data_IF_787905074543
#
_entry.id   IF_787905074543
#
_cell.length_a   1.000
_cell.length_b   1.000
_cell.length_c   1.000
_cell.angle_alpha   90.00
_cell.angle_beta   90.00
_cell.angle_gamma   90.00
#
_symmetry.space_group_name_H-M   'P 1'
#
loop_
_entity.id
_entity.type
_entity.pdbx_description
1 polymer ?
#
# COMPACT_ATOMS: atom_id res chain seq x y z
N UNK A 1 1.76 -26.65 7.63
CA UNK A 1 1.10 -26.71 6.61
C UNK A 1 0.17 -27.17 6.99
N UNK A 2 -0.58 -28.11 8.07
CA UNK A 2 -1.54 -28.76 8.53
C UNK A 2 -2.98 -27.83 8.86
N UNK A 3 -2.36 -26.46 9.67
CA UNK A 3 -2.57 -25.28 10.16
C UNK A 3 -3.82 -24.33 9.20
N UNK A 4 -3.54 -24.14 7.82
CA UNK A 4 -4.37 -23.75 6.68
C UNK A 4 -5.40 -24.82 6.29
N UNK A 5 -5.34 -25.65 6.40
CA UNK A 5 -6.91 -26.40 5.67
C UNK A 5 -7.56 -26.63 6.62
N UNK A 6 -7.57 -26.70 8.16
CA UNK A 6 -8.12 -26.97 8.82
C UNK A 6 -9.19 -25.76 8.89
N UNK A 7 -8.93 -24.54 8.66
CA UNK A 7 -9.89 -23.35 8.50
C UNK A 7 -10.75 -23.07 7.12
N UNK A 8 -10.03 -23.34 6.53
CA UNK A 8 -10.83 -23.61 5.34
C UNK A 8 -12.03 -24.08 4.72
N UNK A 9 -12.14 -25.62 5.71
CA UNK A 9 -12.84 -26.42 5.66
C UNK A 9 -14.12 -26.39 6.70
N UNK A 10 -13.36 -25.27 7.50
CA UNK A 10 -14.28 -25.28 9.25
C UNK A 10 -15.70 -23.74 8.42
N UNK A 11 -14.94 -22.64 7.50
CA UNK A 11 -15.21 -21.61 7.36
C UNK A 11 -16.23 -21.50 5.76
N UNK A 12 -15.85 -22.34 5.46
CA UNK A 12 -16.21 -22.18 3.31
C UNK A 12 -15.17 -21.06 3.14
N UNK A 13 -15.42 -21.24 1.47
CA UNK A 13 -15.41 -20.33 0.87
C UNK A 13 -15.39 -19.22 0.95
N UNK A 14 -14.91 -17.93 0.99
CA UNK A 14 -15.09 -16.49 0.77
C UNK A 14 -14.92 -15.60 0.09
N UNK A 15 -16.30 -16.11 -0.78
CA UNK A 15 -16.44 -15.45 -2.18
C UNK A 15 -16.95 -14.24 -2.05
N UNK A 16 -15.97 -13.24 -2.31
CA UNK A 16 -16.34 -11.80 -1.72
C UNK A 16 -16.92 -11.24 -3.45
N UNK A 17 -16.96 -12.08 -4.14
CA UNK A 17 -18.00 -12.02 -5.57
C UNK A 17 -19.07 -11.18 -5.62
N UNK A 18 -19.87 -11.54 -4.55
CA UNK A 18 -21.27 -11.20 -4.32
C UNK A 18 -21.34 -9.99 -3.42
N UNK A 19 -21.82 -9.08 -4.11
CA UNK A 19 -22.13 -7.80 -3.26
C UNK A 19 -23.10 -7.65 -1.86
N UNK A 20 -22.86 -7.63 -0.80
CA UNK A 20 -23.39 -7.31 0.26
C UNK A 20 -24.23 -6.05 0.89
N UNK A 21 -25.67 -6.24 0.82
CA UNK A 21 -25.90 -4.93 1.33
C UNK A 21 -25.20 -4.03 2.22
N UNK A 22 -24.46 -4.67 3.36
CA UNK A 22 -23.65 -4.27 4.59
C UNK A 22 -22.14 -3.74 3.91
N UNK A 23 -22.13 -3.78 2.68
CA UNK A 23 -20.86 -3.35 2.17
C UNK A 23 -20.47 -1.83 2.51
N UNK A 24 -19.55 -1.31 2.89
CA UNK A 24 -19.16 -0.09 2.72
C UNK A 24 -18.34 0.31 1.78
N UNK A 25 -18.61 1.10 0.91
CA UNK A 25 -17.09 1.77 -0.21
C UNK A 25 -16.39 1.78 0.81
N UNK A 26 -14.81 1.60 0.62
CA UNK A 26 -13.57 2.06 0.75
C UNK A 26 -12.94 3.07 1.22
N UNK A 27 -13.68 4.16 0.26
CA UNK A 27 -13.89 5.72 0.13
C UNK A 27 -14.41 6.59 1.66
N UNK A 28 -15.35 5.56 2.14
CA UNK A 28 -16.08 5.91 3.15
C UNK A 28 -15.44 5.48 4.58
N UNK A 29 -14.05 5.10 4.49
CA UNK A 29 -13.50 4.18 5.31
C UNK A 29 -12.09 4.80 5.29
N UNK A 30 -11.74 5.77 4.28
CA UNK A 30 -10.40 5.97 4.65
C UNK A 30 -9.63 6.84 3.32
N UNK A 31 -8.90 7.40 3.04
CA UNK A 31 -8.61 8.36 1.67
C UNK A 31 -7.78 7.39 0.73
N UNK A 32 -8.09 7.60 -0.10
CA UNK A 32 -7.26 7.03 -1.66
C UNK A 32 -6.32 7.55 -2.04
N UNK A 33 -4.98 7.67 -1.66
CA UNK A 33 -4.24 8.60 -2.29
C UNK A 33 -3.21 8.25 -3.10
N UNK A 34 -2.30 8.94 -3.99
CA UNK A 34 -1.50 8.46 -5.05
C UNK A 34 -0.33 8.75 -4.63
N UNK A 35 0.89 8.74 -5.54
CA UNK A 35 1.82 9.28 -5.09
C UNK A 35 2.59 10.13 -6.38
N UNK A 36 3.47 10.71 -6.41
CA UNK A 36 4.56 11.34 -7.44
C UNK A 36 5.67 11.49 -7.64
N UNK A 37 6.46 11.84 -8.73
CA UNK A 37 8.32 11.60 -9.08
C UNK A 37 8.55 13.09 -9.06
N UNK A 38 9.42 13.48 -8.26
CA UNK A 38 10.01 14.46 -8.88
C UNK A 38 11.05 14.39 -9.67
N UNK A 39 11.50 15.40 -10.46
CA UNK A 39 12.40 15.10 -11.25
C UNK A 39 13.65 14.38 -11.08
N UNK A 40 13.95 13.48 -11.34
CA UNK A 40 15.05 12.36 -11.50
C UNK A 40 16.43 12.55 -11.71
N UNK A 41 17.02 13.61 -12.70
CA UNK A 41 18.02 14.14 -13.19
C UNK A 41 18.41 15.10 -12.35
N UNK A 42 17.58 16.14 -11.37
CA UNK A 42 17.84 17.14 -10.71
C UNK A 42 18.15 16.45 -9.37
N UNK A 43 19.60 16.22 -9.26
CA UNK A 43 20.12 15.55 -7.75
C UNK A 43 19.72 16.87 -6.31
N UNK A 44 19.39 18.03 -6.31
CA UNK A 44 19.54 18.89 -5.58
C UNK A 44 17.67 18.28 -4.72
N UNK A 45 16.51 17.34 -5.84
CA UNK A 45 15.83 16.93 -4.81
C UNK A 45 15.70 15.54 -4.12
N UNK A 46 17.03 14.84 -4.41
CA UNK A 46 17.48 13.73 -4.21
C UNK A 46 18.79 13.64 -2.56
N UNK A 47 18.96 12.61 -2.52
CA UNK A 47 19.81 12.00 -1.19
C UNK A 47 19.51 13.21 0.48
N UNK A 48 18.21 13.51 0.16
CA UNK A 48 18.00 14.04 1.90
C UNK A 48 17.38 12.88 3.00
N UNK A 49 16.25 13.69 3.69
CA UNK A 49 15.87 12.45 4.67
C UNK A 49 14.62 12.07 4.67
N UNK A 50 13.28 12.34 3.61
CA UNK A 50 12.42 12.17 3.68
C UNK A 50 12.04 10.71 2.62
N UNK A 51 11.80 9.34 2.80
CA UNK A 51 11.62 7.97 2.59
C UNK A 51 10.67 8.29 1.54
N UNK A 52 11.15 7.74 0.63
CA UNK A 52 10.37 7.33 -0.87
C UNK A 52 10.31 6.44 -1.70
N UNK A 53 8.67 5.78 -1.73
CA UNK A 53 9.47 4.22 -1.85
C UNK A 53 8.61 3.95 -3.59
N UNK A 54 9.16 3.22 -3.94
CA UNK A 54 8.57 2.81 -5.69
C UNK A 54 7.78 1.04 -5.18
N UNK A 55 6.96 0.55 -6.36
CA UNK A 55 6.95 -0.90 -6.29
C UNK A 55 8.02 -1.89 -6.57
N UNK A 56 8.86 -1.70 -6.94
CA UNK A 56 9.75 -2.30 -7.29
C UNK A 56 10.40 -3.21 -5.74
N UNK A 57 10.36 -1.84 -4.41
CA UNK A 57 11.18 -2.28 -3.56
C UNK A 57 10.53 -2.65 -2.76
N UNK A 58 9.13 -3.61 -2.68
CA UNK A 58 7.98 -4.54 -2.39
C UNK A 58 8.32 -5.52 -2.73
N UNK A 59 8.69 -6.90 -1.76
CA UNK A 59 8.24 -8.41 -1.96
C UNK A 59 7.27 -9.05 -1.79
N UNK A 60 6.99 -10.32 -1.52
CA UNK A 60 5.33 -11.00 -1.68
C UNK A 60 5.74 -11.37 0.36
N UNK A 61 7.24 -10.99 0.35
CA UNK A 61 7.36 -11.08 1.90
C UNK A 61 6.92 -9.51 3.00
N UNK A 62 7.22 -8.62 2.24
CA UNK A 62 6.89 -7.54 2.45
C UNK A 62 6.01 -6.96 3.38
N UNK A 63 6.09 -6.59 4.34
CA UNK A 63 4.45 -6.80 5.27
C UNK A 63 4.30 -5.17 5.71
N UNK A 64 5.87 -4.63 6.79
CA UNK A 64 6.35 -3.47 7.07
C UNK A 64 7.05 -2.97 6.35
N UNK A 65 7.18 -1.59 5.94
CA UNK A 65 8.08 -0.60 5.29
C UNK A 65 8.89 0.67 6.44
N UNK A 66 9.50 0.56 6.80
CA UNK A 66 10.47 1.12 7.69
C UNK A 66 11.20 2.18 6.86
N UNK A 67 11.74 1.49 5.71
CA UNK A 67 13.19 2.16 5.05
C UNK A 67 12.80 2.14 3.26
N UNK A 68 13.57 3.26 2.55
CA UNK A 68 13.46 3.39 1.69
C UNK A 68 14.62 3.38 0.24
N UNK A 69 15.18 3.12 -0.68
CA UNK A 69 15.67 3.03 -1.44
C UNK A 69 16.94 5.01 -1.57
N UNK A 70 15.44 5.21 -2.28
CA UNK A 70 15.66 6.97 -2.32
C UNK A 70 14.96 8.14 -0.84
N UNK A 71 15.42 8.76 -1.14
CA UNK A 71 14.70 9.93 -0.58
C UNK A 71 14.95 11.27 -0.84
N UNK A 72 14.05 11.64 -0.74
CA UNK A 72 13.93 13.52 -0.76
C UNK A 72 14.50 14.60 0.02
N UNK A 73 15.16 15.31 -0.80
CA UNK A 73 15.24 16.83 0.16
C UNK A 73 13.59 17.32 0.58
N UNK A 74 13.87 18.22 1.64
CA UNK A 74 12.82 19.37 1.82
C UNK A 74 12.28 19.53 0.39
N UNK A 75 13.51 20.39 -0.51
CA UNK A 75 13.01 21.09 -2.19
C UNK A 75 12.16 19.73 -2.59
N UNK A 76 12.80 18.45 -3.03
CA UNK A 76 12.58 17.00 -3.16
C UNK A 76 10.96 17.22 -2.98
N UNK A 77 10.51 17.04 -1.85
CA UNK A 77 9.15 17.07 -1.55
C UNK A 77 8.32 17.88 -1.49
N UNK A 78 8.80 19.93 -1.99
CA UNK A 78 7.72 20.52 -2.32
C UNK A 78 7.95 20.78 -4.12
N UNK A 79 9.26 19.75 -4.74
CA UNK A 79 9.00 20.35 -5.92
C UNK A 79 7.40 19.75 -7.42
N UNK A 80 6.80 18.67 -6.44
CA UNK A 80 5.47 18.25 -7.01
C UNK A 80 4.48 17.93 -5.85
N UNK A 81 3.54 17.36 -6.25
CA UNK A 81 2.47 17.13 -5.44
C UNK A 81 2.08 15.74 -4.70
N UNK A 82 3.77 16.13 -4.30
CA UNK A 82 3.52 14.91 -3.02
C UNK A 82 2.53 14.76 -2.06
N UNK A 83 1.95 13.50 -1.92
CA UNK A 83 1.01 13.76 -0.82
C UNK A 83 1.53 12.43 0.11
N UNK A 84 2.10 13.04 1.85
CA UNK A 84 2.58 12.24 2.93
C UNK A 84 1.68 11.53 3.28
N UNK A 85 2.15 9.96 2.91
CA UNK A 85 1.96 8.69 3.56
C UNK A 85 2.22 8.57 5.42
N UNK A 86 1.53 8.77 5.78
CA UNK A 86 1.31 8.39 7.22
C UNK A 86 1.80 7.47 7.94
N UNK A 87 2.70 6.99 9.20
CA UNK A 87 2.46 5.67 9.46
C UNK A 87 1.30 4.66 9.83
N UNK A 88 0.69 3.89 9.21
CA UNK A 88 -0.27 3.40 9.35
C UNK A 88 -1.08 3.28 7.31
N UNK A 89 -0.52 3.73 6.83
CA UNK A 89 -1.35 3.46 5.42
C UNK A 89 -0.83 2.55 5.02
N UNK A 90 -1.59 1.56 4.05
CA UNK A 90 -2.23 0.98 3.38
C UNK A 90 -1.47 1.19 1.94
N UNK A 91 0.08 0.35 1.54
CA UNK A 91 0.42 0.67 0.52
C UNK A 91 -0.16 -0.33 -0.38
N UNK A 92 -0.43 -0.47 -1.52
CA UNK A 92 -1.28 -1.21 -2.68
C UNK A 92 -0.42 -0.65 -3.76
N UNK A 93 0.25 -1.53 -4.79
CA UNK A 93 0.71 -1.30 -5.95
C UNK A 93 -0.13 -1.93 -7.41
N UNK A 94 -0.25 -0.01 -8.18
CA UNK A 94 -1.24 -0.31 -8.86
C UNK A 94 -1.03 -0.48 -10.39
N UNK A 95 0.79 -0.43 -10.51
CA UNK A 95 1.53 -0.60 -11.51
C UNK A 95 2.90 -1.28 -11.39
N UNK A 96 3.60 -2.20 -12.09
CA UNK A 96 4.41 -3.00 -12.26
C UNK A 96 5.54 -3.52 -11.11
N UNK A 97 5.70 -4.01 -9.84
CA UNK A 97 4.59 -5.48 -10.01
C UNK A 97 3.28 -4.97 -9.04
N UNK A 98 2.73 -5.67 -10.06
CA UNK A 98 1.12 -4.91 -9.89
C UNK A 98 0.52 -6.11 -8.21
N UNK A 99 -0.17 -5.55 -7.51
CA UNK A 99 -1.20 -6.12 -6.67
C UNK A 99 0.09 -6.39 -5.35
N UNK A 100 1.05 -5.70 -5.42
CA UNK A 100 1.77 -6.07 -3.89
C UNK A 100 1.21 -5.29 -2.82
N UNK A 101 1.31 -5.53 -1.65
CA UNK A 101 0.54 -4.82 -0.35
C UNK A 101 1.65 -4.45 0.82
N UNK A 102 1.70 -4.23 1.50
CA UNK A 102 2.51 -3.21 2.49
C UNK A 102 1.58 -2.50 3.44
N UNK A 103 2.54 -2.01 4.83
CA UNK A 103 2.20 -1.24 5.35
C UNK A 103 3.30 -0.09 5.73
N UNK A 104 3.15 1.52 5.92
CA UNK A 104 3.73 2.51 5.94
C UNK A 104 4.03 2.23 7.38
N UNK A 105 5.11 1.84 7.65
CA UNK A 105 5.44 1.66 9.57
C UNK A 105 6.24 2.99 10.07
N UNK A 106 6.57 3.90 8.75
CA UNK A 106 6.75 5.57 9.24
C UNK A 106 6.26 6.16 8.22
N UNK A 107 6.23 7.46 8.21
CA UNK A 107 5.96 8.76 7.43
C UNK A 107 6.64 8.41 6.57
N UNK A 108 6.09 8.44 5.04
CA UNK A 108 7.02 8.32 4.00
C UNK A 108 6.26 9.10 2.72
N UNK A 109 6.84 8.82 1.48
CA UNK A 109 6.10 9.43 -0.06
C UNK A 109 6.50 8.25 -1.06
N UNK A 110 5.73 8.34 -1.83
CA UNK A 110 5.55 7.23 -3.29
C UNK A 110 5.73 7.73 -4.40
N UNK A 111 6.02 7.23 -5.17
CA UNK A 111 6.09 7.22 -7.06
C UNK A 111 4.14 7.08 -7.02
N UNK A 112 3.98 6.77 -8.47
CA UNK A 112 2.56 6.67 -8.96
C UNK A 112 1.79 5.66 -9.08
N UNK A 113 3.12 4.98 -8.89
CA UNK A 113 2.86 3.37 -9.01
C UNK A 113 1.81 2.57 -7.93
N UNK A 114 1.39 3.74 -6.88
CA UNK A 114 0.78 2.92 -6.25
C UNK A 114 -0.49 3.69 -5.66
N UNK A 115 -1.67 2.65 -5.44
CA UNK A 115 -2.80 3.15 -4.67
C UNK A 115 -2.97 3.07 -3.06
N UNK A 116 -2.44 3.64 -2.39
CA UNK A 116 -2.47 4.32 -0.92
C UNK A 116 -3.73 4.54 -0.44
N UNK A 117 -3.89 3.74 0.79
CA UNK A 117 -5.05 3.92 1.66
C UNK A 117 -4.80 4.56 3.09
N UNK A 118 -4.92 5.91 3.08
CA UNK A 118 -4.56 6.14 5.05
C UNK A 118 -6.13 5.93 5.83
N UNK A 119 -5.82 5.04 6.34
CA UNK A 119 -7.38 4.36 6.94
C UNK A 119 -7.52 5.61 7.87
N UNK A 120 -9.11 5.49 7.84
CA UNK A 120 -9.84 6.57 8.94
C UNK A 120 -10.15 5.47 10.32
N UNK A 121 -10.87 6.24 10.84
CA UNK A 121 -10.97 5.92 12.76
C UNK A 121 -11.73 4.45 12.95
N UNK A 122 -12.15 3.78 11.72
CA UNK A 122 -12.64 2.42 11.29
C UNK A 122 -12.53 1.66 10.61
N UNK A 123 -11.50 1.74 10.23
CA UNK A 123 -10.53 0.86 9.82
C UNK A 123 -9.39 0.29 10.04
N UNK A 124 -8.77 -0.95 10.58
CA UNK A 124 -7.91 -1.57 10.67
C UNK A 124 -6.76 -1.79 9.72
N UNK A 125 -5.73 -1.08 9.35
CA UNK A 125 -4.61 -0.82 8.77
C UNK A 125 -4.10 -2.28 8.24
N UNK A 126 -3.81 -3.13 9.30
CA UNK A 126 -3.57 -4.64 9.16
C UNK A 126 -4.75 -5.31 8.62
N UNK A 127 -5.78 -5.28 9.17
CA UNK A 127 -6.95 -5.71 8.41
C UNK A 127 -7.03 -5.74 7.15
N UNK A 128 -6.83 -4.50 6.40
CA UNK A 128 -7.22 -4.04 5.24
C UNK A 128 -5.94 -4.65 4.38
N UNK A 129 -4.77 -4.77 4.78
CA UNK A 129 -3.73 -5.40 4.43
C UNK A 129 -3.94 -6.81 4.10
N UNK A 130 -4.46 -7.92 5.06
CA UNK A 130 -4.48 -9.27 5.18
C UNK A 130 -5.67 -9.03 3.92
N UNK A 131 -6.52 -8.51 4.10
CA UNK A 131 -7.83 -8.65 3.04
C UNK A 131 -7.15 -8.27 1.62
N UNK A 132 -6.68 -7.26 1.40
CA UNK A 132 -6.39 -6.77 0.18
C UNK A 132 -4.64 -7.99 -0.27
N UNK A 133 -4.24 -8.38 0.51
CA UNK A 133 -3.19 -9.74 0.22
C UNK A 133 -3.74 -11.27 -0.41
N UNK A 134 -5.39 -11.41 0.17
CA UNK A 134 -5.77 -12.42 0.04
C UNK A 134 -6.61 -12.38 -1.37
N UNK A 135 -6.63 -11.14 -1.65
CA UNK A 135 -7.71 -10.57 -3.18
C UNK A 135 -7.00 -10.56 -3.99
N UNK A 136 -5.67 -9.24 -3.96
CA UNK A 136 -4.27 -9.39 -4.95
C UNK A 136 -3.87 -10.22 -5.80
N UNK A 137 -3.86 -11.50 -5.16
CA UNK A 137 -3.31 -12.80 -6.09
C UNK A 137 -4.63 -12.89 -7.04
N UNK A 138 -3.52 -12.39 -8.12
CA UNK A 138 -4.60 -13.27 -9.96
C UNK A 138 -4.62 -14.56 -9.21
N UNK A 139 -6.02 -15.05 -9.08
CA UNK A 139 -6.29 -16.77 -9.37
C UNK A 139 -6.05 -16.70 -11.09
N UNK A 140 -4.54 -17.28 -11.44
CA UNK A 140 -4.77 -17.99 -12.87
C UNK A 140 -6.13 -18.78 -12.66
N UNK A 141 -6.32 -19.34 -13.89
CA UNK A 141 -6.99 -20.28 -13.97
C UNK A 141 -6.45 -21.67 -14.21
#
# INVERSE_FOLDING_TARGET
MLSKSRFIELIGDYDLSLKKKEWIYLKDLGEIVGGATPKTSDPLLWDGNFKWITPAELTESTYIITESERHLTQMGVKSCSLQTLPKGTVLLTSRAPIGKVAIAGVDMFCNQGFKNIICGKGLRAKYLCYLLKLNSRVRYP
#
